data_IF_809951552428
#
_entry.id   IF_809951552428
#
_cell.length_a   1.000
_cell.length_b   1.000
_cell.length_c   1.000
_cell.angle_alpha   90.00
_cell.angle_beta   90.00
_cell.angle_gamma   90.00
#
_symmetry.space_group_name_H-M   'P 1'
#
loop_
_entity.id
_entity.type
_entity.pdbx_description
1 polymer ?
#
# COMPACT_ATOMS: atom_id res chain seq x y z
N UNK A 1 -6.39 9.39 15.26
CA UNK A 1 -6.07 8.66 14.11
C UNK A 1 -5.12 9.80 13.60
N UNK A 2 -4.01 9.87 13.46
CA UNK A 2 -3.17 10.53 12.74
C UNK A 2 -3.32 10.76 11.32
N UNK A 3 -3.21 11.97 10.86
CA UNK A 3 -3.71 12.54 10.09
C UNK A 3 -3.60 11.56 8.08
N UNK A 4 -4.10 11.40 7.16
CA UNK A 4 -4.01 11.04 6.13
C UNK A 4 -3.07 9.65 5.70
N UNK A 5 -3.01 9.20 4.81
CA UNK A 5 -1.88 8.31 4.32
C UNK A 5 -0.50 8.65 4.26
N UNK A 6 0.22 8.25 4.30
CA UNK A 6 2.12 8.10 4.20
C UNK A 6 2.14 7.80 2.85
N UNK A 7 3.41 8.50 3.03
CA UNK A 7 3.92 8.82 1.27
C UNK A 7 3.68 6.88 0.97
N UNK A 8 4.35 5.82 1.84
CA UNK A 8 4.84 4.55 1.12
C UNK A 8 3.04 3.96 0.85
N UNK A 9 2.35 4.32 1.62
CA UNK A 9 1.00 3.93 1.08
C UNK A 9 0.43 4.35 -0.20
N UNK A 10 0.42 5.52 -0.50
CA UNK A 10 -0.31 6.28 -1.62
C UNK A 10 0.92 5.62 -2.80
N UNK A 11 2.05 5.26 -2.78
CA UNK A 11 3.14 4.60 -3.34
C UNK A 11 3.02 2.54 -3.85
N UNK A 12 2.62 2.05 -2.65
CA UNK A 12 1.91 0.87 -2.79
C UNK A 12 0.57 0.93 -3.60
N UNK A 13 -0.41 1.97 -3.33
CA UNK A 13 -1.86 2.28 -3.85
C UNK A 13 -1.47 2.25 -5.42
N UNK A 14 -0.27 3.52 -5.76
CA UNK A 14 -0.07 3.45 -7.19
C UNK A 14 0.31 1.98 -7.93
N UNK A 15 1.43 1.34 -7.04
CA UNK A 15 1.55 -0.20 -7.60
C UNK A 15 0.77 -0.78 -7.81
N UNK A 16 -0.23 -1.17 -6.83
CA UNK A 16 -1.56 -1.86 -7.10
C UNK A 16 -2.76 -1.29 -8.59
N UNK A 17 -2.93 -0.04 -8.98
CA UNK A 17 -3.55 0.70 -9.55
C UNK A 17 -2.81 0.19 -10.90
N UNK A 18 -1.76 0.38 -11.11
CA UNK A 18 -0.89 0.16 -12.47
C UNK A 18 -0.93 -1.52 -12.50
N UNK A 19 -0.87 -2.16 -11.81
CA UNK A 19 -0.65 -3.91 -11.98
C UNK A 19 -2.30 -4.03 -12.49
N UNK A 20 -3.37 -3.78 -11.93
CA UNK A 20 -4.89 -3.74 -11.98
C UNK A 20 -5.39 -3.23 -13.74
N UNK A 21 -4.17 -1.73 -13.73
CA UNK A 21 -4.81 -1.11 -15.32
C UNK A 21 -3.60 -0.78 -15.78
N UNK A 22 -2.95 -1.51 -16.50
CA UNK A 22 -1.30 -1.50 -17.05
C UNK A 22 -1.47 -0.90 -18.55
N UNK A 23 -2.91 -0.15 -19.06
CA UNK A 23 -3.03 0.51 -20.02
C UNK A 23 -3.21 1.96 -19.71
N UNK A 24 -3.56 2.06 -18.42
CA UNK A 24 -4.21 3.48 -18.25
C UNK A 24 -2.68 4.37 -18.53
N UNK A 25 -4.15 5.72 -19.52
CA UNK A 25 -2.95 6.94 -18.95
C UNK A 25 -2.55 7.30 -17.88
N UNK A 26 -1.36 8.06 -17.80
CA UNK A 26 -1.01 9.05 -16.60
C UNK A 26 -2.03 9.47 -15.70
N UNK A 27 -3.15 10.28 -16.44
CA UNK A 27 -3.93 11.48 -16.40
C UNK A 27 -4.98 10.48 -15.42
N UNK A 28 -5.40 8.95 -16.16
CA UNK A 28 -6.27 7.96 -15.67
C UNK A 28 -5.27 7.41 -14.14
N UNK A 29 -4.04 7.49 -14.11
CA UNK A 29 -3.67 6.68 -12.62
C UNK A 29 -3.61 7.68 -11.93
N UNK A 30 -3.91 9.03 -12.21
CA UNK A 30 -3.24 10.24 -10.83
C UNK A 30 -4.80 10.40 -10.57
N UNK A 31 -5.78 10.22 -11.19
CA UNK A 31 -6.87 10.44 -11.09
C UNK A 31 -7.52 9.47 -10.22
N UNK A 32 -7.37 7.95 -10.60
CA UNK A 32 -7.65 7.13 -9.75
C UNK A 32 -7.01 7.21 -8.21
N UNK A 33 -5.82 7.30 -8.27
CA UNK A 33 -5.30 7.26 -6.98
C UNK A 33 -5.68 8.49 -5.60
N UNK A 34 -5.49 9.28 -6.74
CA UNK A 34 -6.75 10.19 -5.64
C UNK A 34 -7.84 10.20 -5.14
N UNK A 35 -8.72 9.45 -5.83
CA UNK A 35 -9.80 8.87 -5.59
C UNK A 35 -9.60 7.59 -4.53
N UNK A 36 -8.80 6.85 -4.67
CA UNK A 36 -8.47 5.55 -3.49
C UNK A 36 -7.84 6.05 -2.57
N UNK A 37 -7.14 7.18 -2.38
CA UNK A 37 -6.14 7.52 -1.23
C UNK A 37 -7.16 8.46 -0.58
N UNK A 38 -7.77 9.77 -1.19
CA UNK A 38 -8.75 10.71 -0.70
C UNK A 38 -7.37 11.80 -0.96
N UNK A 39 -6.23 12.02 -1.66
CA UNK A 39 -5.37 12.71 -1.80
C UNK A 39 -6.09 13.82 -2.59
N UNK A 40 -5.96 15.40 -2.53
CA UNK A 40 -6.11 16.29 -3.64
C UNK A 40 -4.87 15.90 -4.54
N UNK A 41 -5.10 16.28 -5.82
CA UNK A 41 -3.98 16.21 -6.76
C UNK A 41 -2.67 17.09 -6.29
N UNK A 42 -2.78 17.70 -5.68
CA UNK A 42 -1.48 18.76 -5.11
C UNK A 42 -0.97 17.60 -3.90
N UNK A 43 -1.76 17.03 -3.35
CA UNK A 43 -1.06 16.35 -2.05
C UNK A 43 -0.28 14.77 -2.83
N UNK A 44 -1.05 14.48 -4.16
CA UNK A 44 -0.64 13.10 -5.02
C UNK A 44 1.09 13.64 -5.38
N UNK A 45 0.88 15.00 -5.86
CA UNK A 45 2.48 15.41 -6.42
C UNK A 45 3.18 15.24 -5.43
N UNK A 46 3.01 15.73 -4.24
CA UNK A 46 4.07 16.13 -3.30
C UNK A 46 4.16 14.85 -2.94
N UNK A 47 3.81 13.60 -2.98
CA UNK A 47 3.87 12.55 -2.47
C UNK A 47 4.88 11.63 -3.55
N UNK A 48 4.54 11.63 -4.54
CA UNK A 48 5.10 11.29 -5.97
C UNK A 48 6.63 12.04 -6.06
N UNK A 49 6.78 13.45 -5.71
CA UNK A 49 8.13 13.82 -5.12
C UNK A 49 9.14 13.91 -4.46
N UNK A 50 8.15 13.23 -3.13
CA UNK A 50 8.82 12.77 -2.30
C UNK A 50 9.35 11.44 -2.61
N UNK A 51 9.08 10.59 -3.10
CA UNK A 51 9.51 9.32 -3.35
C UNK A 51 10.50 9.73 -4.73
N UNK A 52 10.33 10.05 -5.68
CA UNK A 52 11.10 10.22 -6.21
C UNK A 52 12.99 11.07 -5.82
N UNK A 53 12.65 11.63 -5.18
CA UNK A 53 13.76 12.11 -4.14
C UNK A 53 14.27 11.30 -2.69
N UNK A 54 13.45 10.78 -2.21
CA UNK A 54 13.98 9.30 -1.28
C UNK A 54 13.39 8.13 -1.48
N UNK A 55 13.73 7.49 -2.59
CA UNK A 55 13.04 6.46 -3.45
C UNK A 55 13.53 4.75 -2.08
N UNK A 56 14.79 5.03 -1.87
CA UNK A 56 15.28 4.11 -0.84
C UNK A 56 14.86 3.42 0.12
N UNK A 57 13.82 4.85 1.08
CA UNK A 57 13.41 5.02 2.57
C UNK A 57 12.36 5.02 2.11
N UNK A 58 11.35 4.73 1.39
CA UNK A 58 10.19 4.47 0.91
C UNK A 58 10.08 3.17 0.36
N UNK A 59 10.89 2.58 0.08
CA UNK A 59 11.12 1.06 -0.18
C UNK A 59 11.22 0.34 0.78
N UNK A 60 12.09 0.70 1.12
CA UNK A 60 12.41 0.44 3.18
C UNK A 60 11.04 -0.04 3.87
N UNK A 61 10.46 1.31 3.69
CA UNK A 61 9.40 1.23 4.61
C UNK A 61 8.35 0.14 4.30
N UNK A 62 7.97 0.00 2.52
CA UNK A 62 7.33 -0.92 2.40
C UNK A 62 7.68 -2.06 2.22
N UNK A 63 8.77 -2.77 2.09
CA UNK A 63 9.23 -3.95 2.58
C UNK A 63 8.74 -4.07 3.94
N UNK A 64 9.84 -3.10 5.19
CA UNK A 64 9.03 -3.79 6.43
C UNK A 64 7.78 -3.82 6.87
N UNK A 65 6.84 -3.23 5.90
CA UNK A 65 5.16 -3.19 6.16
C UNK A 65 5.08 -4.29 5.66
N UNK A 66 4.99 -5.11 4.52
CA UNK A 66 4.86 -6.34 4.01
C UNK A 66 5.40 -7.60 4.51
N UNK A 67 6.85 -7.33 5.22
CA UNK A 67 6.98 -8.38 6.09
C UNK A 67 6.05 -8.55 7.28
N UNK A 68 5.97 -7.34 8.17
CA UNK A 68 4.81 -7.48 9.10
C UNK A 68 3.39 -7.86 8.82
N UNK A 69 2.88 -7.84 7.57
CA UNK A 69 1.42 -8.15 7.28
C UNK A 69 1.69 -10.10 6.70
N UNK A 70 2.88 -10.01 6.18
CA UNK A 70 2.70 -11.71 6.22
C UNK A 70 3.16 -12.60 7.05
N UNK A 71 3.80 -12.02 8.35
CA UNK A 71 3.60 -12.61 9.58
C UNK A 71 2.61 -12.85 9.99
N UNK A 72 1.76 -11.70 10.38
CA UNK A 72 0.29 -11.50 10.69
C UNK A 72 -0.59 -12.47 9.70
N UNK A 73 -0.39 -12.35 8.55
CA UNK A 73 -1.67 -13.72 8.39
C UNK A 73 -0.94 -14.89 8.25
N UNK A 74 0.52 -15.62 8.19
CA UNK A 74 1.05 -16.64 9.03
C UNK A 74 0.33 -16.90 10.47
N UNK A 75 0.75 -16.10 11.21
CA UNK A 75 0.30 -16.25 12.78
C UNK A 75 -1.83 -16.09 12.69
N UNK A 76 -2.06 -15.33 12.23
CA UNK A 76 -3.54 -15.39 11.96
C UNK A 76 -4.18 -16.83 11.53
N UNK A 77 -3.70 -17.23 10.33
CA UNK A 77 -3.97 -18.56 9.49
C UNK A 77 -3.65 -19.79 10.61
N UNK A 78 -2.43 -20.13 11.63
CA UNK A 78 -2.24 -21.02 12.10
C UNK A 78 -3.31 -21.07 13.38
N UNK A 79 -3.19 -19.68 14.36
CA UNK A 79 -4.76 -19.64 15.24
C UNK A 79 -6.09 -20.52 14.14
N UNK A 80 -6.43 -19.89 13.08
CA UNK A 80 -7.36 -20.54 12.00
C UNK A 80 -7.25 -22.01 12.40
N UNK A 81 -6.77 -22.42 12.04
CA UNK A 81 -5.82 -23.90 11.80
C UNK A 81 -6.08 -24.84 13.43
N UNK A 82 -5.55 -24.14 14.00
CA UNK A 82 -5.82 -24.57 15.57
C UNK A 82 -7.44 -24.61 16.25
N UNK A 83 -7.93 -23.19 15.81
CA UNK A 83 -9.69 -23.42 16.02
C UNK A 83 -10.31 -23.94 15.31
N UNK A 84 -10.18 -24.57 14.09
CA UNK A 84 -10.90 -25.46 13.62
C UNK A 84 -10.55 -27.34 14.23
N UNK A 85 -9.77 -27.32 14.40
CA UNK A 85 -9.26 -28.50 15.27
C UNK A 85 -10.53 -29.57 15.80
N UNK A 86 -11.12 -30.59 15.67
CA UNK A 86 -11.66 -31.29 16.41
C UNK A 86 -11.26 -31.20 17.63
N UNK A 87 -11.73 -30.83 19.16
CA UNK A 87 -11.27 -31.35 20.21
C UNK A 87 -11.75 -33.25 20.26
N UNK A 88 -10.04 -33.71 20.16
CA UNK A 88 -10.05 -35.19 19.99
C UNK A 88 -10.05 -35.66 22.28
#
# INVERSE_FOLDING_TARGET
>A
MSGGPDVWEVITALNAIREESPQASQTALLGELGDVTGLSAAQVSAALRYYAAYPGEVEERIALNEEVAEREEQLWAAQQKLLQKPMT
#
